data_IF_753021274242
#
_entry.id   IF_753021274242
#
_cell.length_a   1.000
_cell.length_b   1.000
_cell.length_c   1.000
_cell.angle_alpha   90.00
_cell.angle_beta   90.00
_cell.angle_gamma   90.00
#
_symmetry.space_group_name_H-M   'P 1'
#
loop_
_entity.id
_entity.type
_entity.pdbx_description
1 polymer ?
#
# COMPACT_ATOMS: atom_id res chain seq x y z
N UNK A 1 9.15 -4.37 11.29
CA UNK A 1 7.99 -3.94 12.86
C UNK A 1 7.17 -5.21 12.75
N UNK A 2 6.84 -5.34 13.87
CA UNK A 2 5.59 -6.42 13.98
C UNK A 2 4.64 -6.11 15.71
N UNK A 3 3.11 -6.19 14.52
CA UNK A 3 2.07 -6.29 15.35
C UNK A 3 1.97 -4.76 15.56
N UNK A 4 0.48 -4.49 15.93
CA UNK A 4 -0.20 -3.37 16.21
C UNK A 4 0.63 -2.14 16.41
N UNK A 5 0.45 -1.01 15.75
CA UNK A 5 1.17 0.41 16.38
C UNK A 5 1.00 1.35 15.03
N UNK A 6 1.19 2.60 15.82
CA UNK A 6 1.27 3.58 14.99
C UNK A 6 2.68 4.27 15.08
N UNK A 7 3.01 4.56 14.09
CA UNK A 7 4.42 4.79 14.02
C UNK A 7 4.86 6.52 13.01
N UNK A 8 5.83 6.65 12.65
CA UNK A 8 6.00 7.74 12.47
C UNK A 8 6.79 7.44 11.08
N UNK A 9 5.86 7.98 9.60
CA UNK A 9 6.73 7.42 8.18
C UNK A 9 7.77 8.74 8.05
N UNK A 10 7.01 10.00 8.51
CA UNK A 10 7.66 10.92 7.90
C UNK A 10 7.50 11.92 9.91
N UNK A 11 8.13 12.75 9.98
CA UNK A 11 8.47 13.83 10.73
C UNK A 11 9.47 15.16 10.34
N UNK A 12 8.53 16.09 10.09
CA UNK A 12 9.69 17.17 10.17
C UNK A 12 8.42 18.58 11.29
N UNK A 13 9.64 19.61 11.11
CA UNK A 13 8.75 20.96 11.94
C UNK A 13 7.51 20.68 11.19
N UNK A 14 7.21 20.64 10.03
CA UNK A 14 5.92 21.58 9.15
C UNK A 14 5.19 20.19 9.01
N UNK A 15 5.81 19.33 8.44
CA UNK A 15 4.94 17.89 7.88
C UNK A 15 5.30 16.93 8.80
N UNK A 16 3.82 16.14 8.86
CA UNK A 16 3.62 15.03 10.10
C UNK A 16 2.92 13.59 9.22
N UNK A 17 3.39 12.30 8.85
CA UNK A 17 2.66 12.02 8.55
C UNK A 17 3.25 10.06 9.31
N UNK A 18 1.91 9.62 10.04
CA UNK A 18 2.36 8.55 10.33
C UNK A 18 1.46 7.49 9.46
N UNK A 19 2.21 6.22 9.84
CA UNK A 19 1.66 4.69 9.43
C UNK A 19 0.94 4.11 10.87
N UNK A 20 -0.43 3.25 10.40
CA UNK A 20 -0.97 2.37 11.08
C UNK A 20 -0.44 0.98 10.72
N UNK A 21 0.21 0.48 11.49
CA UNK A 21 0.33 -1.10 11.16
C UNK A 21 -0.72 -1.92 12.05
N UNK A 22 -1.08 -3.10 11.38
CA UNK A 22 -1.33 -4.10 12.17
C UNK A 22 -0.83 -5.62 11.55
N UNK A 23 -1.06 -6.42 13.11
CA UNK A 23 -1.14 -8.27 12.68
C UNK A 23 0.77 -8.12 12.70
N UNK A 24 0.72 -9.36 13.37
CA UNK A 24 2.20 -10.04 13.92
C UNK A 24 3.08 -9.90 12.17
N UNK A 25 2.55 -9.39 11.25
CA UNK A 25 3.63 -9.06 9.67
C UNK A 25 3.81 -7.80 9.88
N UNK A 26 3.06 -6.69 10.69
CA UNK A 26 3.39 -5.55 10.64
C UNK A 26 3.12 -5.05 9.26
N UNK A 27 1.70 -5.20 8.77
CA UNK A 27 0.88 -4.91 7.69
C UNK A 27 0.69 -3.58 7.62
N UNK A 28 0.77 -2.71 6.68
CA UNK A 28 0.48 -0.82 6.29
C UNK A 28 -0.77 -0.99 6.33
N UNK A 29 -2.10 -0.59 7.12
CA UNK A 29 -3.09 -0.57 7.35
C UNK A 29 -4.05 1.03 7.62
N UNK A 30 -3.07 1.96 7.55
CA UNK A 30 -3.57 2.95 7.45
C UNK A 30 -2.48 4.51 7.09
N UNK A 31 -2.62 5.48 6.51
CA UNK A 31 -1.88 6.61 6.61
C UNK A 31 -2.67 7.52 7.37
N UNK A 32 -2.06 8.54 8.18
CA UNK A 32 -2.34 9.83 8.58
C UNK A 32 -1.47 10.96 8.36
N UNK A 33 -1.92 12.19 8.18
CA UNK A 33 -1.41 13.46 7.46
C UNK A 33 -2.03 14.57 8.20
N UNK A 34 -0.96 15.01 8.67
CA UNK A 34 -0.83 16.51 9.85
C UNK A 34 -0.05 17.49 9.48
N UNK A 35 0.13 18.15 10.87
CA UNK A 35 1.03 19.15 11.10
C UNK A 35 0.45 20.54 10.66
N UNK A 36 1.89 21.39 10.93
CA UNK A 36 1.45 23.16 10.68
C UNK A 36 1.16 23.22 9.08
N UNK A 37 1.20 22.47 8.38
CA UNK A 37 1.04 22.54 6.46
C UNK A 37 -0.28 22.13 6.49
N UNK A 38 -0.76 21.44 7.29
CA UNK A 38 -2.40 20.93 7.02
C UNK A 38 -3.12 22.17 7.33
N UNK A 39 -2.97 23.10 8.64
CA UNK A 39 -3.39 23.71 9.03
C UNK A 39 -4.47 23.90 10.19
N UNK A 40 -3.99 22.97 11.06
CA UNK A 40 -5.08 22.50 11.72
C UNK A 40 -5.92 21.49 11.58
N UNK A 41 -5.82 21.04 10.00
CA UNK A 41 -6.67 19.73 9.29
C UNK A 41 -6.14 18.78 9.44
N UNK A 42 -6.43 17.61 9.21
CA UNK A 42 -5.85 16.47 9.44
C UNK A 42 -6.73 15.21 8.53
N UNK A 43 -5.68 14.44 7.33
CA UNK A 43 -6.37 13.47 6.77
C UNK A 43 -5.77 11.83 6.84
N UNK A 44 -6.91 11.29 6.87
CA UNK A 44 -6.60 10.10 7.15
C UNK A 44 -7.30 9.16 6.20
N UNK A 45 -6.39 7.82 5.78
CA UNK A 45 -6.72 6.90 4.50
C UNK A 45 -6.59 5.71 5.33
N UNK A 46 -7.51 4.62 5.44
CA UNK A 46 -6.89 3.60 6.08
C UNK A 46 -7.91 1.96 5.52
N UNK A 47 -7.27 0.88 5.65
CA UNK A 47 -7.83 -0.24 5.13
C UNK A 47 -9.57 -0.61 5.90
N UNK A 48 -10.27 -0.88 5.34
CA UNK A 48 -11.55 -0.71 5.79
C UNK A 48 -11.91 -2.51 5.89
N UNK A 49 -11.18 -3.22 5.08
CA UNK A 49 -10.37 -4.85 4.71
C UNK A 49 -10.73 -5.36 3.89
N UNK A 50 -10.94 -6.35 3.10
CA UNK A 50 -10.49 -6.47 1.82
C UNK A 50 -9.92 -5.79 0.50
N UNK A 51 -8.77 -4.89 1.32
CA UNK A 51 -7.78 -3.93 0.44
C UNK A 51 -8.80 -2.96 0.32
N UNK A 52 -10.28 -2.75 0.51
CA UNK A 52 -11.03 -1.21 -0.11
C UNK A 52 -10.34 -0.44 1.14
N UNK A 53 -9.81 0.99 0.67
CA UNK A 53 -9.25 2.40 1.38
C UNK A 53 -11.11 3.22 1.42
N UNK A 54 -10.81 3.78 2.66
CA UNK A 54 -11.34 4.58 3.17
C UNK A 54 -10.41 6.03 3.49
N UNK A 55 -11.03 6.82 2.73
CA UNK A 55 -10.81 8.53 3.51
C UNK A 55 -11.27 9.48 4.01
N UNK A 56 -11.13 9.92 5.18
CA UNK A 56 -11.59 10.94 6.31
C UNK A 56 -10.50 12.45 6.36
N UNK A 57 -11.51 13.35 5.72
CA UNK A 57 -10.59 14.49 6.10
C UNK A 57 -11.36 15.07 7.43
N UNK A 58 -10.90 15.53 8.35
CA UNK A 58 -11.89 16.35 9.80
C UNK A 58 -12.65 15.00 10.14
N UNK A 59 -12.40 13.30 10.27
CA UNK A 59 -13.45 12.56 10.18
C UNK A 59 -14.60 12.15 9.58
N UNK A 60 -15.10 13.83 8.64
CA UNK A 60 -15.78 13.08 7.42
C UNK A 60 -15.50 12.29 6.31
N UNK A 61 -16.14 11.37 5.99
CA UNK A 61 -15.83 10.58 4.76
C UNK A 61 -15.69 11.31 3.05
N UNK A 62 -14.93 11.32 2.48
CA UNK A 62 -14.30 11.44 1.14
C UNK A 62 -14.08 10.77 0.38
N UNK A 63 -14.00 11.20 -0.99
CA UNK A 63 -14.20 10.10 -2.45
C UNK A 63 -14.42 8.96 -2.19
N UNK A 64 -16.05 9.49 -2.06
CA UNK A 64 -16.87 8.01 -1.44
C UNK A 64 -17.16 7.03 -3.06
N UNK A 65 -17.29 7.79 -4.12
CA UNK A 65 -17.59 7.12 -5.48
C UNK A 65 -16.39 6.65 -6.42
N UNK A 66 -16.20 5.66 -6.60
CA UNK A 66 -15.16 4.93 -7.23
C UNK A 66 -14.33 5.71 -8.31
N UNK A 67 -14.76 6.96 -8.97
CA UNK A 67 -14.76 8.29 -8.61
C UNK A 67 -14.78 9.73 -8.68
N UNK A 68 -13.99 10.22 -8.17
CA UNK A 68 -14.52 11.40 -6.96
C UNK A 68 -13.05 12.37 -6.87
N UNK A 69 -13.71 13.32 -6.13
CA UNK A 69 -12.48 14.14 -6.37
C UNK A 69 -13.29 15.22 -4.86
N UNK A 70 -12.36 15.90 -4.14
CA UNK A 70 -12.57 16.53 -3.13
C UNK A 70 -11.58 17.72 -2.99
N UNK A 71 -11.78 19.19 -2.30
CA UNK A 71 -11.03 19.78 -2.76
C UNK A 71 -11.13 20.58 -1.18
N UNK A 72 -9.97 20.99 -0.62
CA UNK A 72 -10.01 22.29 0.45
C UNK A 72 -8.86 23.33 -0.22
N UNK A 73 -9.29 24.39 -0.25
CA UNK A 73 -8.58 25.55 -0.87
C UNK A 73 -7.36 25.87 -0.31
N UNK A 74 -6.06 25.60 -0.70
CA UNK A 74 -5.08 25.93 -0.24
C UNK A 74 -4.63 24.57 1.28
N UNK A 75 -5.40 23.90 1.59
CA UNK A 75 -4.61 22.51 2.06
C UNK A 75 -4.62 20.96 1.82
N UNK A 76 -5.74 21.03 0.32
CA UNK A 76 -5.55 19.58 0.11
C UNK A 76 -6.63 19.85 -1.69
N UNK A 77 -5.81 18.92 -2.44
CA UNK A 77 -6.33 18.36 -3.96
C UNK A 77 -6.22 16.81 -3.89
N UNK A 78 -7.51 16.24 -3.84
CA UNK A 78 -7.64 14.82 -3.17
C UNK A 78 -8.21 14.52 -4.80
N UNK A 79 -7.97 13.32 -5.26
CA UNK A 79 -8.75 12.15 -6.27
C UNK A 79 -9.06 11.18 -6.21
N UNK A 80 -10.04 10.59 -5.87
CA UNK A 80 -9.86 8.86 -6.30
C UNK A 80 -10.19 8.41 -7.54
N UNK A 81 -9.31 7.59 -8.14
CA UNK A 81 -9.52 6.56 -9.42
C UNK A 81 -10.00 5.22 -9.51
N UNK A 82 -10.34 4.88 -10.34
CA UNK A 82 -10.26 2.98 -10.59
C UNK A 82 -9.26 2.43 -10.69
N UNK A 83 -8.46 3.13 -11.55
CA UNK A 83 -6.66 2.73 -11.83
C UNK A 83 -5.90 4.12 -12.03
N UNK A 84 -4.57 3.97 -12.09
CA UNK A 84 -3.55 4.43 -12.47
C UNK A 84 -3.73 5.30 -14.08
N UNK A 85 -4.08 6.87 -13.13
CA UNK A 85 -4.12 7.77 -15.16
C UNK A 85 -2.59 9.05 -15.21
N UNK A 86 -1.83 8.29 -16.09
CA UNK A 86 -0.50 9.13 -16.04
C UNK A 86 -0.44 10.55 -16.48
N UNK A 87 -1.64 11.23 -16.75
CA UNK A 87 -2.09 12.41 -16.78
C UNK A 87 -1.92 13.51 -15.21
N UNK A 88 -2.14 12.42 -14.30
CA UNK A 88 -2.40 13.03 -12.76
C UNK A 88 -1.61 12.02 -11.95
N UNK A 89 -0.64 11.19 -12.02
CA UNK A 89 0.04 10.56 -11.23
C UNK A 89 1.29 10.77 -11.92
N UNK A 90 2.47 10.78 -10.85
CA UNK A 90 3.96 10.78 -10.69
C UNK A 90 4.36 9.36 -11.42
N UNK A 91 4.70 9.66 -12.73
CA UNK A 91 5.34 8.33 -13.20
C UNK A 91 6.20 8.08 -12.57
N UNK A 92 7.13 8.55 -12.08
CA UNK A 92 8.43 8.38 -11.55
C UNK A 92 8.21 7.62 -10.19
N UNK A 93 7.09 7.65 -9.51
CA UNK A 93 6.59 6.52 -8.75
C UNK A 93 7.08 5.15 -9.36
N UNK A 94 6.55 4.67 -10.74
CA UNK A 94 6.39 3.48 -11.22
C UNK A 94 8.27 3.04 -11.23
N UNK A 95 9.00 4.11 -11.19
CA UNK A 95 10.52 3.88 -10.96
C UNK A 95 10.97 3.13 -9.40
N UNK A 96 10.46 3.67 -8.57
CA UNK A 96 10.60 2.97 -6.92
C UNK A 96 11.57 1.41 -7.33
N UNK A 97 12.48 1.83 -6.47
CA UNK A 97 13.49 0.34 -6.61
C UNK A 97 12.60 -0.14 -5.22
N UNK A 98 12.22 -1.47 -5.18
CA UNK A 98 12.10 -2.14 -4.33
C UNK A 98 13.13 -3.33 -3.74
N UNK A 99 13.59 -3.47 -2.65
CA UNK A 99 14.31 -4.74 -2.54
C UNK A 99 14.09 -5.86 -2.46
N UNK A 100 12.27 -6.17 -2.14
CA UNK A 100 11.64 -7.19 -2.22
C UNK A 100 10.81 -7.27 -3.12
N UNK A 101 10.45 -8.43 -3.34
CA UNK A 101 9.72 -9.05 -3.97
C UNK A 101 8.11 -9.13 -3.58
N UNK A 102 7.21 -8.85 -4.07
CA UNK A 102 5.40 -8.08 -3.81
C UNK A 102 4.98 -9.88 -4.59
N UNK A 103 4.00 -10.26 -3.46
CA UNK A 103 3.09 -11.62 -4.42
C UNK A 103 2.51 -11.23 -5.48
N UNK A 104 2.31 -9.69 -6.12
CA UNK A 104 1.85 -9.47 -7.62
C UNK A 104 2.84 -9.15 -8.72
N UNK A 105 4.27 -8.94 -8.10
CA UNK A 105 4.91 -9.27 -8.87
C UNK A 105 6.08 -7.79 -8.87
N UNK A 106 6.61 -7.16 -9.86
CA UNK A 106 7.27 -5.76 -9.80
C UNK A 106 6.42 -4.98 -8.94
N UNK A 107 7.02 -4.18 -8.37
CA UNK A 107 6.55 -2.53 -7.90
C UNK A 107 5.43 -2.06 -8.66
N UNK A 108 5.61 -1.79 -10.15
CA UNK A 108 4.61 -1.10 -10.90
C UNK A 108 3.31 -2.02 -11.05
N UNK A 109 3.14 -3.48 -10.98
CA UNK A 109 2.45 -3.64 -11.04
C UNK A 109 0.87 -3.50 -9.35
N UNK A 110 1.40 -2.74 -8.76
CA UNK A 110 0.49 -2.30 -7.46
C UNK A 110 -0.51 -1.09 -8.02
N UNK A 111 -0.03 -0.29 -9.12
CA UNK A 111 -0.45 0.84 -9.73
C UNK A 111 -0.97 0.69 -11.19
N UNK A 112 -0.56 -0.39 -11.71
CA UNK A 112 -1.04 -0.44 -13.17
C UNK A 112 -2.18 -1.51 -13.27
N UNK A 113 -2.24 -2.22 -12.29
CA UNK A 113 -3.31 -3.57 -11.77
C UNK A 113 -4.27 -2.66 -11.24
N UNK A 114 -5.89 -2.72 -12.01
CA UNK A 114 -6.79 -2.20 -11.39
C UNK A 114 -7.02 -2.33 -9.38
N UNK A 115 -6.30 -1.75 -8.66
CA UNK A 115 -6.84 -1.75 -7.36
C UNK A 115 -8.47 -2.16 -6.70
N UNK A 116 -8.69 -3.13 -5.82
CA UNK A 116 -9.76 -3.15 -5.15
C UNK A 116 -9.85 -1.55 -4.48
N UNK A 117 -10.95 -0.73 -4.79
CA UNK A 117 -11.11 0.32 -3.85
C UNK A 117 -10.68 1.78 -4.73
N UNK A 118 -9.88 1.95 -5.43
CA UNK A 118 -9.13 2.63 -6.58
C UNK A 118 -7.76 2.88 -5.98
N UNK A 119 -7.01 3.97 -6.63
CA UNK A 119 -5.69 4.60 -6.36
C UNK A 119 -6.02 5.91 -6.11
N UNK A 120 -5.47 6.28 -5.11
CA UNK A 120 -6.23 7.82 -4.26
C UNK A 120 -4.55 8.78 -4.53
N UNK A 121 -4.59 10.14 -5.05
CA UNK A 121 -3.90 10.99 -5.20
C UNK A 121 -4.19 12.06 -4.37
N UNK A 122 -3.70 12.94 -3.62
CA UNK A 122 -3.64 13.71 -2.50
C UNK A 122 -2.30 14.90 -2.52
N UNK A 123 -2.89 15.89 -3.17
CA UNK A 123 -1.67 16.80 -3.15
C UNK A 123 -2.18 18.30 -2.26
N UNK A 124 -1.03 18.59 -1.58
CA UNK A 124 -0.91 19.53 -0.32
C UNK A 124 -0.03 20.49 -0.67
N UNK A 125 -0.53 22.00 0.44
CA UNK A 125 0.56 23.23 -0.10
C UNK A 125 2.08 22.50 0.20
N UNK A 126 2.74 23.22 0.46
CA UNK A 126 4.35 22.44 0.02
C UNK A 126 4.98 21.74 -0.60
N UNK A 127 4.46 21.19 -1.63
CA UNK A 127 4.59 20.45 -2.53
C UNK A 127 4.87 18.90 -2.01
N UNK A 128 3.75 18.34 -0.72
CA UNK A 128 4.03 17.32 -0.91
C UNK A 128 2.53 16.50 -1.37
N UNK A 129 3.34 15.03 -1.87
CA UNK A 129 2.19 14.43 -2.76
C UNK A 129 1.97 12.97 -1.55
N UNK A 130 1.09 12.45 -1.88
CA UNK A 130 0.58 11.14 -1.19
C UNK A 130 -0.28 10.62 -2.37
N UNK A 131 0.42 9.32 -2.87
CA UNK A 131 -0.27 8.23 -3.11
C UNK A 131 -0.40 7.27 -3.10
N UNK A 132 -1.75 6.53 -3.00
CA UNK A 132 -2.39 5.49 -1.92
C UNK A 132 -2.60 3.96 -2.75
N UNK A 133 -2.82 3.26 -2.46
CA UNK A 133 -3.31 2.10 -2.94
C UNK A 133 -3.85 0.99 -2.18
N UNK A 134 -4.63 0.11 -2.46
CA UNK A 134 -5.42 -1.47 -1.69
C UNK A 134 -4.92 -2.50 -2.87
N UNK A 135 -3.62 -2.95 -2.81
CA UNK A 135 -2.99 -4.08 -3.59
C UNK A 135 -1.99 -4.76 -3.01
N UNK A 136 -2.45 -6.03 -2.61
CA UNK A 136 -1.79 -7.12 -1.42
C UNK A 136 -2.66 -6.44 -0.29
N UNK A 137 -1.31 -5.77 0.15
CA UNK A 137 -1.70 -4.64 1.05
C UNK A 137 -1.96 -2.94 1.05
N UNK A 138 -1.92 -2.55 1.84
CA UNK A 138 -1.93 -0.84 1.71
C UNK A 138 -0.26 -0.38 1.03
N UNK A 139 -0.44 -0.23 0.02
CA UNK A 139 1.20 0.91 -0.20
C UNK A 139 0.26 2.17 -0.74
N UNK A 140 1.48 3.00 -0.13
CA UNK A 140 1.30 4.40 0.30
C UNK A 140 3.13 5.05 -0.30
N UNK A 141 3.09 5.78 -1.43
CA UNK A 141 3.93 6.57 -1.69
C UNK A 141 3.65 8.09 -1.35
N UNK A 142 5.01 8.59 -0.62
CA UNK A 142 4.95 10.17 -0.55
C UNK A 142 6.30 10.22 -1.00
N UNK A 143 5.57 11.94 -1.82
CA UNK A 143 6.48 12.31 -2.46
C UNK A 143 6.74 14.12 -2.02
N UNK A 144 7.93 14.39 -1.67
CA UNK A 144 7.52 15.50 -1.11
C UNK A 144 9.52 16.59 -1.35
N UNK A 145 9.13 17.76 -0.96
CA UNK A 145 10.37 18.41 -1.26
C UNK A 145 11.45 18.18 0.14
N UNK A 146 12.29 18.00 0.35
CA UNK A 146 13.34 18.40 1.46
C UNK A 146 13.76 19.70 2.41
N UNK A 147 13.08 18.93 3.43
CA UNK A 147 12.44 20.23 4.40
C UNK A 147 14.10 20.71 5.30
N UNK A 148 14.36 21.66 5.82
CA UNK A 148 15.41 22.36 6.30
C UNK A 148 15.74 21.91 7.86
N UNK A 149 14.68 21.58 8.59
CA UNK A 149 14.97 21.08 9.42
C UNK A 149 15.41 19.10 9.84
N UNK A 150 15.47 18.69 8.57
CA UNK A 150 15.45 17.43 8.34
C UNK A 150 14.46 16.44 8.24
N UNK A 151 15.02 15.18 8.72
CA UNK A 151 13.52 14.58 8.20
C UNK A 151 13.67 13.34 9.34
N UNK A 152 12.75 12.51 9.62
CA UNK A 152 12.49 11.96 11.23
C UNK A 152 11.56 10.78 10.51
N UNK A 153 11.79 9.49 11.00
CA UNK A 153 10.73 7.92 10.82
C UNK A 153 11.11 7.26 9.84
N UNK A 154 10.45 6.61 9.47
CA UNK A 154 10.61 4.92 9.10
C UNK A 154 11.08 5.13 7.51
N UNK A 155 11.04 6.65 7.17
CA UNK A 155 11.12 6.35 6.05
C UNK A 155 12.96 7.35 5.14
N UNK A 156 13.39 7.40 6.30
CA UNK A 156 14.83 7.82 6.60
C UNK A 156 14.98 9.10 6.55
N UNK A 157 16.32 9.46 6.90
CA UNK A 157 16.67 11.38 7.28
C UNK A 157 16.46 12.12 6.03
N UNK A 158 16.37 11.31 4.92
CA UNK A 158 16.32 11.99 3.38
C UNK A 158 17.57 13.14 2.80
N UNK A 159 18.63 12.40 3.66
CA UNK A 159 20.18 13.81 3.20
C UNK A 159 20.63 12.99 2.00
N UNK A 160 19.79 12.07 1.05
CA UNK A 160 20.81 11.47 -0.27
C UNK A 160 21.90 10.58 -0.02
N UNK A 161 21.46 10.38 1.56
CA UNK A 161 22.86 8.45 1.46
C UNK A 161 21.86 7.40 1.81
N UNK A 162 21.75 7.05 1.28
CA UNK A 162 20.33 5.69 1.37
C UNK A 162 21.44 4.77 2.57
N UNK A 163 22.57 4.48 3.06
CA UNK A 163 23.58 4.03 3.98
C UNK A 163 23.22 4.13 5.37
N UNK A 164 22.89 5.40 5.44
CA UNK A 164 22.46 6.13 7.07
C UNK A 164 21.22 5.60 7.41
N UNK A 165 20.01 5.66 6.26
CA UNK A 165 18.87 5.50 7.06
C UNK A 165 18.19 3.78 7.29
N UNK A 166 19.29 2.53 7.00
CA UNK A 166 18.44 1.55 7.49
C UNK A 166 19.88 0.82 7.53
N UNK A 167 19.88 -0.02 8.66
CA UNK A 167 21.18 -1.09 8.91
C UNK A 167 20.57 -2.65 8.30
N UNK A 168 21.71 -3.78 8.11
CA UNK A 168 20.74 -5.04 7.37
C UNK A 168 20.54 -5.69 8.66
N UNK A 169 19.65 -5.94 8.47
CA UNK A 169 19.01 -7.07 10.07
C UNK A 169 19.04 -8.85 9.72
N UNK A 170 20.27 -9.56 9.65
CA UNK A 170 20.02 -10.84 9.11
C UNK A 170 19.19 -11.71 10.11
N UNK A 171 18.31 -12.60 10.26
CA UNK A 171 17.63 -12.81 8.58
C UNK A 171 16.05 -12.35 8.30
N UNK A 172 16.32 -10.68 9.11
CA UNK A 172 15.19 -10.38 8.99
C UNK A 172 14.91 -8.96 7.71
N UNK A 173 13.87 -7.83 8.61
CA UNK A 173 14.21 -6.80 7.37
C UNK A 173 15.13 -5.91 8.05
N UNK A 174 15.89 -4.76 7.13
CA UNK A 174 16.55 -3.89 7.27
C UNK A 174 16.17 -2.69 8.64
N UNK A 175 16.55 -2.48 9.47
CA UNK A 175 16.21 -2.14 10.76
C UNK A 175 15.91 -0.46 10.52
N UNK A 176 15.42 -0.02 10.77
CA UNK A 176 15.61 1.45 9.71
C UNK A 176 16.49 1.96 11.11
N UNK A 177 17.14 3.24 11.01
CA UNK A 177 18.28 4.05 11.45
C UNK A 177 17.31 5.71 11.93
N UNK A 178 17.70 6.29 12.99
CA UNK A 178 17.95 7.96 13.26
C UNK A 178 16.71 7.91 13.78
N UNK A 179 16.16 9.23 14.44
CA UNK A 179 14.86 9.53 15.35
C UNK A 179 13.61 9.02 14.57
N UNK A 180 12.64 9.51 15.87
CA UNK A 180 10.80 9.30 15.58
C UNK A 180 11.20 7.99 15.33
N UNK A 181 11.72 6.81 15.68
CA UNK A 181 11.77 5.54 15.91
C UNK A 181 10.44 4.78 16.94
N UNK A 182 11.19 6.04 17.78
CA UNK A 182 10.06 4.91 18.89
C UNK A 182 8.43 5.04 18.55
N UNK A 183 7.61 4.30 19.24
CA UNK A 183 6.00 3.90 19.13
C UNK A 183 5.34 5.83 19.56
N UNK A 184 4.62 5.69 18.72
CA UNK A 184 4.08 7.37 18.97
C UNK A 184 3.13 7.05 20.24
N UNK A 185 3.28 7.97 20.96
CA UNK A 185 2.03 8.26 22.42
C UNK A 185 1.03 8.70 21.51
N UNK A 186 0.01 8.40 22.89
CA UNK A 186 -2.13 8.34 21.91
C UNK A 186 -2.01 10.09 21.80
N UNK A 187 -1.21 10.61 23.05
CA UNK A 187 -1.53 12.22 22.76
C UNK A 187 -1.15 12.72 21.76
N UNK A 188 0.19 12.42 20.97
CA UNK A 188 0.46 12.51 19.31
C UNK A 188 0.25 11.93 18.33
N UNK A 189 -0.68 10.87 18.23
CA UNK A 189 -0.74 10.21 17.14
C UNK A 189 -2.62 10.60 16.45
N UNK A 190 -2.20 10.25 15.31
CA UNK A 190 -3.59 11.32 14.27
C UNK A 190 -4.38 10.27 13.59
N UNK A 191 -4.25 9.35 14.45
CA UNK A 191 -5.46 8.05 14.08
C UNK A 191 -6.54 8.44 15.55
N UNK A 192 -6.73 9.70 15.79
CA UNK A 192 -7.38 9.38 17.38
C UNK A 192 -9.04 8.88 17.39
N UNK A 193 -9.49 9.40 16.20
CA UNK A 193 -10.82 9.18 16.08
C UNK A 193 -11.44 8.00 15.29
N UNK A 194 -10.06 7.05 14.91
CA UNK A 194 -10.73 5.50 14.47
C UNK A 194 -11.58 4.84 15.42
N UNK A 195 -12.76 4.26 15.38
CA UNK A 195 -13.51 3.32 16.19
C UNK A 195 -12.89 2.71 16.75
N UNK A 196 -13.15 2.28 18.36
CA UNK A 196 -12.47 1.44 18.97
C UNK A 196 -12.28 -0.05 18.89
N UNK A 197 -11.08 -0.70 18.45
CA UNK A 197 -11.44 -1.77 17.62
C UNK A 197 -10.41 -1.77 16.08
N UNK A 198 -10.18 -0.21 15.51
CA UNK A 198 -9.64 -0.35 14.52
C UNK A 198 -8.01 0.00 14.40
N UNK A 199 -7.34 0.83 16.14
CA UNK A 199 -6.09 1.26 15.99
C UNK A 199 -6.37 -0.04 17.51
N UNK A 200 -5.18 -0.90 17.24
CA UNK A 200 -4.64 -2.31 18.16
C UNK A 200 -4.21 -1.44 19.13
N UNK A 201 -4.80 -1.76 20.29
CA UNK A 201 -5.21 -1.32 21.54
C UNK A 201 -4.57 -3.05 22.31
N UNK A 202 -3.44 -3.54 22.04
CA UNK A 202 -3.00 -4.76 22.72
C UNK A 202 -1.67 -4.41 23.26
N UNK A 203 -0.81 -3.54 22.78
CA UNK A 203 0.51 -3.07 23.64
C UNK A 203 0.51 -2.31 24.91
N UNK A 204 -0.65 -1.37 25.38
CA UNK A 204 -0.67 -1.09 26.40
C UNK A 204 -1.09 -1.92 27.30
N UNK A 205 -1.80 -3.13 27.43
CA UNK A 205 -2.69 -3.70 28.24
C UNK A 205 -1.78 -4.80 28.76
N UNK A 206 -0.52 -4.47 29.08
CA UNK A 206 0.62 -5.85 29.44
C UNK A 206 2.02 -5.37 30.19
N UNK A 207 1.60 -4.19 30.20
CA UNK A 207 2.92 -3.69 30.98
C UNK A 207 2.26 -3.31 32.97
N UNK A 208 1.04 -3.57 33.13
CA UNK A 208 0.76 -3.54 34.41
C UNK A 208 0.64 -4.60 35.09
N UNK A 209 0.30 -6.20 34.46
CA UNK A 209 -0.22 -6.83 34.80
C UNK A 209 1.02 -8.08 35.02
N UNK A 210 2.13 -8.26 34.46
CA UNK A 210 3.03 -8.95 34.29
C UNK A 210 4.79 -9.34 35.22
N UNK A 211 3.95 -9.33 36.61
CA UNK A 211 5.09 -10.08 37.38
C UNK A 211 4.85 -11.49 37.63
N UNK A 212 6.04 -12.23 37.02
CA UNK A 212 6.55 -13.38 37.20
C UNK A 212 6.76 -14.17 36.08
N UNK A 213 8.22 -14.39 35.66
CA UNK A 213 8.61 -15.88 35.35
C UNK A 213 7.96 -16.31 33.96
N UNK A 214 8.81 -17.00 33.34
CA UNK A 214 9.30 -18.06 32.68
C UNK A 214 8.75 -18.53 31.61
N UNK A 215 9.76 -18.60 30.18
CA UNK A 215 9.87 -19.54 29.06
C UNK A 215 8.58 -20.26 28.62
N UNK A 216 8.51 -20.41 27.07
CA UNK A 216 7.85 -21.68 27.15
C UNK A 216 7.64 -21.54 25.37
N UNK A 217 8.75 -21.79 24.68
CA UNK A 217 8.03 -22.02 22.78
C UNK A 217 7.24 -23.45 23.15
N UNK A 218 5.81 -23.24 22.70
CA UNK A 218 4.88 -24.38 22.10
C UNK A 218 4.69 -24.20 20.40
N UNK A 219 4.86 -24.87 19.73
CA UNK A 219 3.85 -24.83 18.16
C UNK A 219 2.86 -25.99 18.62
N UNK A 220 1.94 -25.61 18.29
CA UNK A 220 0.36 -25.91 17.90
C UNK A 220 -0.28 -26.26 16.42
N UNK A 221 -0.09 -27.29 15.89
CA UNK A 221 -0.71 -27.77 14.66
C UNK A 221 -1.93 -28.13 14.93
N UNK A 222 -2.89 -27.95 14.47
CA UNK A 222 -4.26 -28.40 13.76
C UNK A 222 -4.91 -28.27 12.67
N UNK A 223 -6.18 -28.62 12.30
CA UNK A 223 -6.54 -29.72 10.86
C UNK A 223 -7.80 -28.40 10.64
N UNK A 224 -7.47 -28.18 9.22
CA UNK A 224 -9.05 -27.84 8.38
C UNK A 224 -8.69 -28.90 7.02
N UNK A 225 -9.21 -29.22 6.37
CA UNK A 225 -10.60 -29.61 5.99
C UNK A 225 -11.15 -28.85 4.86
N UNK A 226 -11.08 -30.42 3.52
CA UNK A 226 -11.94 -30.53 2.59
C UNK A 226 -12.15 -29.50 1.88
N UNK A 227 -11.73 -28.42 0.78
CA UNK A 227 -12.37 -28.75 -0.64
C UNK A 227 -11.45 -28.55 -1.91
N UNK A 228 -11.45 -30.48 -2.25
CA UNK A 228 -10.72 -30.41 -3.28
C UNK A 228 -11.81 -31.83 -4.11
N UNK A 229 -12.61 -30.76 -4.79
CA UNK A 229 -12.88 -31.10 -6.07
C UNK A 229 -13.32 -30.47 -7.39
N UNK A 230 -14.12 -29.25 -7.31
CA UNK A 230 -13.98 -28.28 -7.75
C UNK A 230 -12.87 -27.62 -9.18
N UNK A 231 -11.89 -27.80 -8.40
CA UNK A 231 -10.34 -27.11 -9.25
C UNK A 231 -9.54 -28.11 -10.30
N UNK A 232 -9.80 -29.10 -10.37
CA UNK A 232 -9.40 -30.51 -10.74
C UNK A 232 -10.14 -30.76 -12.13
N UNK A 233 -11.48 -30.09 -12.63
CA UNK A 233 -12.15 -29.96 -13.76
C UNK A 233 -11.64 -28.95 -14.66
N UNK A 234 -11.19 -27.93 -14.10
CA UNK A 234 -10.96 -26.46 -14.68
C UNK A 234 -9.61 -26.88 -15.45
N UNK A 235 -8.69 -27.12 -14.59
CA UNK A 235 -7.11 -27.87 -14.59
C UNK A 235 -7.08 -28.67 -16.31
N UNK A 236 -8.27 -29.36 -16.12
CA UNK A 236 -8.39 -30.58 -17.19
C UNK A 236 -8.79 -30.04 -18.68
N UNK A 237 -9.69 -29.15 -18.44
CA UNK A 237 -10.42 -28.43 -19.65
C UNK A 237 -9.05 -27.44 -20.16
N UNK A 238 -8.18 -26.57 -19.52
CA UNK A 238 -7.33 -26.20 -19.86
C UNK A 238 -5.89 -26.70 -20.53
N UNK A 239 -5.66 -27.88 -19.88
CA UNK A 239 -4.55 -28.75 -20.79
C UNK A 239 -5.11 -28.95 -21.67
N UNK A 240 -6.22 -29.49 -21.99
CA UNK A 240 -6.81 -30.43 -23.05
C UNK A 240 -6.93 -29.32 -24.46
N UNK A 241 -7.00 -28.03 -24.32
CA UNK A 241 -6.94 -27.03 -24.91
C UNK A 241 -5.75 -27.20 -25.25
N UNK A 242 -4.67 -26.60 -24.58
CA UNK A 242 -3.06 -26.42 -25.01
C UNK A 242 -2.65 -27.52 -25.58
N UNK A 243 -2.83 -28.76 -25.60
CA UNK A 243 -1.87 -29.99 -26.00
C UNK A 243 -3.22 -30.53 -27.41
N UNK A 244 -4.22 -29.87 -27.69
CA UNK A 244 -4.84 -29.54 -28.93
C UNK A 244 -4.19 -28.81 -30.26
N UNK A 245 -3.88 -27.38 -29.40
CA UNK A 245 -3.37 -26.60 -30.34
C UNK A 245 -1.83 -27.26 -30.31
N UNK A 246 -0.87 -27.33 -29.82
CA UNK A 246 0.09 -28.61 -30.38
C UNK A 246 0.47 -29.53 -30.76
N UNK A 247 -0.96 -30.27 -31.18
CA UNK A 247 -1.07 -31.70 -31.97
C UNK A 247 -1.12 -30.54 -33.39
N UNK A 248 -1.58 -29.35 -33.56
CA UNK A 248 -2.32 -29.13 -34.85
C UNK A 248 -1.00 -28.80 -36.32
N UNK A 249 -0.35 -29.32 -37.28
CA UNK A 249 0.49 -28.97 -38.29
C UNK A 249 0.83 -27.57 -38.16
N UNK A 250 2.48 -27.25 -38.17
CA UNK A 250 2.79 -25.73 -38.27
C UNK A 250 2.25 -25.00 -39.41
N UNK A 251 2.21 -25.42 -40.25
CA UNK A 251 1.40 -24.47 -41.92
C UNK A 251 0.14 -24.09 -41.16
N UNK A 252 -0.42 -24.41 -40.37
CA UNK A 252 -2.14 -24.12 -39.86
C UNK A 252 -1.77 -23.25 -38.71
N UNK A 253 -1.12 -23.55 -37.91
CA UNK A 253 -0.61 -22.29 -36.74
C UNK A 253 -0.08 -20.72 -37.23
N UNK A 254 0.53 -20.87 -38.64
CA UNK A 254 0.65 -19.70 -38.62
C UNK A 254 -0.67 -18.81 -39.84
N UNK A 255 -1.43 -19.73 -40.32
CA UNK A 255 -2.88 -18.70 -40.69
C UNK A 255 -3.66 -18.57 -39.78
N UNK A 256 -3.96 -19.56 -38.44
CA UNK A 256 -4.29 -18.62 -37.30
C UNK A 256 -3.77 -17.19 -36.78
N UNK A 257 -2.34 -17.69 -36.42
CA UNK A 257 -1.89 -16.51 -36.12
C UNK A 257 -1.92 -15.09 -36.71
N UNK A 258 -1.57 -15.72 -38.33
CA UNK A 258 -1.87 -14.49 -39.07
C UNK A 258 -3.44 -13.66 -39.34
N UNK A 259 -4.07 -14.88 -39.27
CA UNK A 259 -5.70 -13.82 -38.98
C UNK A 259 -5.78 -13.38 -37.63
N UNK A 260 -5.30 -13.92 -36.44
CA UNK A 260 -5.76 -12.82 -35.23
C UNK A 260 -4.95 -11.44 -35.64
N UNK A 261 -4.24 -11.09 -36.50
CA UNK A 261 -3.31 -10.04 -36.00
C UNK A 261 -3.91 -9.53 -37.31
N UNK A 262 -5.03 -9.92 -38.55
CA UNK A 262 -5.56 -9.27 -39.51
C UNK A 262 -6.73 -8.79 -38.38
N UNK A 263 -7.42 -9.14 -37.92
CA UNK A 263 -8.02 -9.19 -36.75
C UNK A 263 -7.87 -7.62 -35.74
N UNK A 264 -6.70 -7.63 -35.57
CA UNK A 264 -6.22 -6.58 -34.30
C UNK A 264 -5.63 -5.57 -35.62
N UNK A 265 -5.39 -5.86 -36.37
CA UNK A 265 -4.87 -4.64 -37.22
C UNK A 265 -5.90 -3.72 -37.96
N UNK A 266 -7.07 -4.60 -38.38
CA UNK A 266 -8.36 -4.13 -38.51
C UNK A 266 -9.60 -3.02 -37.25
N UNK A 267 -8.98 -3.23 -36.20
CA UNK A 267 -9.61 -2.26 -35.02
C UNK A 267 -8.35 -0.98 -34.77
N UNK A 268 -7.69 -1.12 -35.54
CA UNK A 268 -6.45 0.37 -35.75
C UNK A 268 -6.88 1.10 -36.23
N UNK A 269 -8.00 0.21 -37.64
CA UNK A 269 -8.06 1.02 -38.64
C UNK A 269 -9.57 2.41 -38.63
N UNK A 270 -10.26 1.49 -37.55
CA UNK A 270 -11.63 2.14 -37.61
C UNK A 270 -11.50 3.50 -36.72
N UNK A 271 -10.68 3.65 -35.90
CA UNK A 271 -10.12 5.15 -34.49
C UNK A 271 -9.11 6.15 -35.41
N UNK A 272 -8.88 6.45 -36.98
CA UNK A 272 -7.80 7.44 -37.27
C UNK A 272 -8.88 7.89 -38.57
#
# INVERSE_FOLDING_TARGET
>A
FVGGRVFWLVKTEKVWIQGLSRDSEGKLMGVAIGGPFMKGNQLVLYNVGNLSLRAEFDSQHILVEDVDEFHVKRVVDAVKEEKWEVGLHNKDILKLRTEHPFNLGPFPNHFLRPPRGGVFLFHFDEGVEVTATGVDYMSVVVAMPRQSSGHAGYCGNYNGSPEDDAEPVVPSWNRPLGPGLDPVPRSESLFRDLPEGSVGTEAERSEEAAGTRHAGVIYARAHAGSRREEDADARRILLRRVLEFYSCPLHLRETALQRCNEVADARIREDC
#
